data_IF_304338144147
#
_entry.id   IF_304338144147
#
_cell.length_a   1.000
_cell.length_b   1.000
_cell.length_c   1.000
_cell.angle_alpha   90.00
_cell.angle_beta   90.00
_cell.angle_gamma   90.00
#
_symmetry.space_group_name_H-M   'P 1'
#
loop_
_entity.id
_entity.type
_entity.pdbx_description
1 polymer ?
#
# COMPACT_ATOMS: atom_id res chain seq x y z
N UNK A 1 8.59 3.63 -40.56
CA UNK A 1 9.35 3.07 -39.26
C UNK A 1 10.23 2.41 -39.30
N UNK A 2 11.44 3.18 -38.15
CA UNK A 2 12.81 2.83 -38.04
C UNK A 2 12.75 1.56 -37.90
N UNK A 3 13.65 0.71 -38.07
CA UNK A 3 13.91 -1.06 -37.72
C UNK A 3 14.38 -0.50 -36.37
N UNK A 4 14.03 -0.95 -34.77
CA UNK A 4 14.92 -0.74 -33.99
C UNK A 4 15.85 -2.07 -33.89
N UNK A 5 16.76 -1.57 -33.39
CA UNK A 5 18.16 -2.29 -32.96
C UNK A 5 17.75 -3.50 -32.07
N UNK A 6 18.54 -4.37 -32.28
CA UNK A 6 18.59 -5.25 -31.26
C UNK A 6 18.36 -5.54 -29.90
N UNK A 7 19.51 -4.18 -29.46
CA UNK A 7 19.33 -3.82 -28.18
C UNK A 7 18.48 -2.72 -27.57
N UNK A 8 17.60 -1.95 -28.59
CA UNK A 8 16.69 -1.36 -28.32
C UNK A 8 15.25 -2.71 -27.99
N UNK A 9 15.15 -3.34 -28.67
CA UNK A 9 13.98 -4.68 -28.32
C UNK A 9 14.23 -5.31 -26.98
N UNK A 10 15.76 -5.76 -26.65
CA UNK A 10 16.21 -5.90 -25.62
C UNK A 10 15.33 -5.20 -23.95
N UNK A 11 16.09 -3.87 -24.28
CA UNK A 11 15.95 -3.28 -23.60
C UNK A 11 14.19 -2.80 -23.66
N UNK A 12 13.38 -2.84 -24.05
CA UNK A 12 12.11 -2.80 -24.26
C UNK A 12 11.42 -4.08 -23.77
N UNK A 13 11.70 -5.28 -23.96
CA UNK A 13 10.77 -6.04 -22.83
C UNK A 13 11.72 -6.18 -21.86
N UNK A 14 12.49 -5.93 -21.28
CA UNK A 14 12.71 -5.77 -20.06
C UNK A 14 11.74 -4.36 -19.11
N UNK A 15 11.89 -3.12 -20.14
CA UNK A 15 10.97 -2.01 -19.26
C UNK A 15 9.85 -2.94 -19.83
N UNK A 16 8.62 -3.43 -20.43
CA UNK A 16 7.70 -3.83 -20.22
C UNK A 16 6.99 -4.52 -19.16
N UNK A 17 8.29 -5.49 -18.94
CA UNK A 17 7.99 -6.81 -17.50
C UNK A 17 8.17 -5.90 -16.10
N UNK A 18 8.95 -5.06 -16.48
CA UNK A 18 9.35 -4.58 -15.06
C UNK A 18 8.31 -3.31 -15.01
N UNK A 19 7.40 -2.86 -15.99
CA UNK A 19 6.57 -1.85 -16.11
C UNK A 19 5.06 -2.65 -15.50
N UNK A 20 4.92 -4.16 -15.77
CA UNK A 20 4.21 -4.95 -15.82
C UNK A 20 4.19 -5.83 -14.36
N UNK A 21 5.05 -5.84 -13.70
CA UNK A 21 4.88 -6.16 -12.42
C UNK A 21 5.26 -5.06 -11.26
N UNK A 22 6.00 -4.01 -11.43
CA UNK A 22 5.81 -3.44 -10.78
C UNK A 22 4.46 -2.55 -10.94
N UNK A 23 3.65 -2.31 -11.74
CA UNK A 23 2.24 -1.66 -11.46
C UNK A 23 1.11 -2.93 -10.66
N UNK A 24 1.39 -4.53 -11.22
CA UNK A 24 1.02 -5.16 -10.48
C UNK A 24 0.81 -5.22 -8.67
N UNK A 25 2.09 -5.11 -7.97
CA UNK A 25 2.63 -4.23 -6.66
C UNK A 25 1.71 -3.25 -6.44
N UNK A 26 2.09 -2.25 -7.17
CA UNK A 26 1.47 -0.84 -7.19
C UNK A 26 -0.32 -1.10 -6.69
N UNK A 27 -0.67 -1.64 -7.67
CA UNK A 27 -2.36 -1.75 -7.59
C UNK A 27 -2.81 -2.60 -6.48
N UNK A 28 -1.90 -4.02 -5.80
CA UNK A 28 -2.28 -4.33 -4.98
C UNK A 28 -2.20 -3.40 -3.83
N UNK A 29 -0.95 -2.92 -3.38
CA UNK A 29 -0.78 -1.96 -2.11
C UNK A 29 -1.82 -1.08 -2.06
N UNK A 30 -1.68 0.09 -3.44
CA UNK A 30 -2.39 1.45 -3.38
C UNK A 30 -3.63 1.26 -3.04
N UNK A 31 -4.50 0.14 -3.84
CA UNK A 31 -6.49 -0.25 -4.02
C UNK A 31 -6.47 -1.10 -2.60
N UNK A 32 -5.51 -2.00 -1.93
CA UNK A 32 -5.48 -2.09 -0.31
C UNK A 32 -5.80 -1.05 0.32
N UNK A 33 -5.06 0.39 -0.24
CA UNK A 33 -4.87 1.24 1.07
C UNK A 33 -6.31 2.20 0.57
N UNK A 34 -6.73 2.14 0.04
CA UNK A 34 -7.80 2.85 -0.29
C UNK A 34 -9.16 2.24 -0.33
N UNK A 35 -9.57 1.33 -0.26
CA UNK A 35 -10.91 -0.10 -0.48
C UNK A 35 -10.40 -0.75 0.49
N UNK A 36 -11.41 -1.18 1.81
CA UNK A 36 -11.02 -1.57 3.07
C UNK A 36 -11.27 -3.64 2.72
N UNK A 37 -12.07 -3.65 1.99
CA UNK A 37 -11.90 -5.42 1.71
C UNK A 37 -11.00 -5.47 0.66
N UNK A 38 -10.18 -4.84 0.15
CA UNK A 38 -9.17 -5.47 -0.85
C UNK A 38 -8.06 -5.76 0.30
N UNK A 39 -7.62 -5.11 1.59
CA UNK A 39 -7.02 -4.96 2.59
C UNK A 39 -6.46 -6.90 2.90
N UNK A 40 -8.40 -7.30 3.26
CA UNK A 40 -8.36 -8.31 3.50
C UNK A 40 -8.23 -9.38 2.70
N UNK A 41 -9.25 -9.13 1.13
CA UNK A 41 -8.86 -10.06 0.16
C UNK A 41 -8.25 -9.85 -1.24
N UNK A 42 -6.66 -9.32 -0.82
CA UNK A 42 -5.43 -9.09 -1.55
C UNK A 42 -5.55 -9.42 -2.75
N UNK A 43 -6.06 -11.17 -2.54
CA UNK A 43 -6.03 -11.98 -3.65
C UNK A 43 -7.12 -11.56 -4.75
N UNK A 44 -8.16 -10.65 -4.42
CA UNK A 44 -8.76 -10.48 -5.89
C UNK A 44 -7.92 -9.51 -6.32
N UNK A 45 -7.28 -8.52 -6.47
CA UNK A 45 -6.24 -7.63 -7.36
C UNK A 45 -5.15 -8.76 -8.12
N UNK A 46 -4.33 -9.50 -7.52
CA UNK A 46 -4.05 -10.12 -7.89
C UNK A 46 -4.89 -11.73 -9.11
N UNK A 47 -5.57 -11.72 -9.08
CA UNK A 47 -6.20 -12.84 -9.92
C UNK A 47 -6.69 -11.86 -10.94
N UNK A 48 -7.60 -10.58 -10.91
CA UNK A 48 -7.74 -9.70 -11.73
C UNK A 48 -6.02 -9.23 -12.60
N UNK A 49 -5.35 -9.32 -12.08
CA UNK A 49 -4.05 -9.17 -12.68
C UNK A 49 -3.26 -10.28 -13.66
N UNK A 50 -3.95 -11.54 -13.06
CA UNK A 50 -3.17 -12.85 -13.66
C UNK A 50 -4.58 -12.98 -15.09
N UNK A 51 -5.58 -12.76 -14.75
CA UNK A 51 -6.79 -13.00 -15.62
C UNK A 51 -6.18 -11.96 -16.98
N UNK A 52 -5.73 -10.09 -16.71
CA UNK A 52 -5.18 -9.25 -17.17
C UNK A 52 -3.96 -9.85 -18.32
N UNK A 53 -3.48 -9.76 -17.17
CA UNK A 53 -2.21 -10.61 -17.96
C UNK A 53 -1.69 -11.81 -19.53
N UNK A 54 -2.96 -12.62 -19.18
CA UNK A 54 -3.32 -13.74 -20.02
C UNK A 54 -4.27 -13.42 -21.29
N UNK A 55 -5.29 -12.40 -20.68
CA UNK A 55 -5.69 -11.44 -21.95
C UNK A 55 -5.00 -10.40 -22.78
N UNK A 56 -4.37 -10.26 -22.30
CA UNK A 56 -2.77 -9.18 -22.75
C UNK A 56 -1.99 -10.32 -23.75
N UNK A 57 -1.27 -11.28 -23.22
CA UNK A 57 -1.28 -12.64 -23.90
C UNK A 57 -1.29 -12.95 -25.18
N UNK A 58 -2.89 -13.12 -24.91
CA UNK A 58 -3.71 -14.07 -25.98
C UNK A 58 -3.77 -12.81 -26.98
N UNK A 59 -3.60 -11.58 -26.98
CA UNK A 59 -3.63 -10.59 -28.14
C UNK A 59 -2.27 -10.19 -28.26
N UNK A 60 -1.06 -10.75 -28.59
CA UNK A 60 0.06 -10.67 -29.15
C UNK A 60 0.17 -10.21 -30.39
N UNK A 61 -1.08 -11.11 -31.72
CA UNK A 61 -0.88 -10.71 -32.52
C UNK A 61 -2.22 -9.97 -33.25
N UNK A 62 -2.80 -9.02 -32.11
CA UNK A 62 -3.62 -8.04 -32.68
C UNK A 62 -3.32 -7.06 -33.77
N UNK A 63 -3.96 -6.83 -34.73
CA UNK A 63 -4.23 -5.38 -35.15
C UNK A 63 -3.82 -3.99 -34.65
N UNK A 64 -4.96 -4.45 -33.56
CA UNK A 64 -5.05 -2.62 -32.69
C UNK A 64 -4.01 -3.10 -31.06
N UNK A 65 -3.25 -1.98 -30.91
CA UNK A 65 -2.04 -1.77 -30.11
C UNK A 65 -2.93 -1.27 -29.20
N UNK A 66 -3.50 -2.42 -27.39
CA UNK A 66 -4.13 -1.72 -26.35
C UNK A 66 -2.74 -0.64 -25.25
N UNK A 67 -1.35 -1.04 -25.32
CA UNK A 67 -0.45 -0.81 -24.64
C UNK A 67 -0.88 0.70 -24.54
N UNK A 68 -1.68 1.51 -25.66
CA UNK A 68 -1.56 2.96 -25.66
C UNK A 68 -2.12 3.48 -24.79
N UNK A 69 -3.74 2.84 -24.05
CA UNK A 69 -4.42 2.78 -23.53
C UNK A 69 -4.27 3.10 -21.80
N UNK A 70 -3.20 1.91 -21.64
CA UNK A 70 -3.14 1.53 -20.11
C UNK A 70 -3.15 2.90 -19.33
N UNK A 71 -2.31 4.23 -19.95
CA UNK A 71 -2.43 5.14 -18.87
C UNK A 71 -3.85 5.57 -18.70
N UNK A 72 -4.32 5.50 -19.31
CA UNK A 72 -5.67 6.25 -19.36
C UNK A 72 -6.67 5.15 -18.79
N UNK A 73 -6.25 3.63 -18.25
CA UNK A 73 -6.99 2.61 -17.91
C UNK A 73 -6.49 2.96 -16.25
N UNK A 74 -5.45 2.97 -16.42
CA UNK A 74 -4.46 3.32 -14.82
C UNK A 74 -5.09 4.60 -14.16
N UNK A 75 -5.27 6.13 -14.95
CA UNK A 75 -6.04 6.75 -14.34
C UNK A 75 -7.41 6.98 -13.87
N UNK A 76 -8.11 6.55 -15.22
CA UNK A 76 -10.01 6.25 -15.01
C UNK A 76 -9.81 5.11 -13.50
N UNK A 77 -9.27 4.32 -13.16
CA UNK A 77 -9.38 3.20 -12.28
C UNK A 77 -9.03 3.95 -11.12
N UNK A 78 -7.91 4.90 -10.56
CA UNK A 78 -7.66 6.18 -9.63
C UNK A 78 -8.39 6.90 -9.23
N UNK A 79 -9.02 7.32 -10.35
CA UNK A 79 -10.28 8.55 -10.54
C UNK A 79 -11.51 8.01 -9.84
N UNK A 80 -11.82 6.67 -10.07
CA UNK A 80 -13.21 5.51 -9.92
C UNK A 80 -12.82 5.66 -8.03
N UNK A 81 -11.38 4.64 -7.64
CA UNK A 81 -11.40 4.84 -5.95
C UNK A 81 -11.24 6.24 -5.59
N UNK A 82 -10.76 6.59 -5.73
CA UNK A 82 -10.89 8.22 -5.00
C UNK A 82 -12.13 8.71 -5.11
N UNK A 83 -12.97 8.73 -5.89
CA UNK A 83 -14.78 9.18 -6.65
C UNK A 83 -15.43 8.21 -5.33
N UNK A 84 -14.72 6.92 -4.91
CA UNK A 84 -15.99 6.35 -4.56
C UNK A 84 -15.05 5.09 -3.61
N UNK A 85 -14.44 5.87 -2.14
CA UNK A 85 -13.37 5.41 -1.40
C UNK A 85 -14.63 4.47 -0.55
N UNK A 86 -14.26 3.21 -0.62
CA UNK A 86 -15.03 2.35 0.68
C UNK A 86 -14.26 2.20 1.93
N UNK A 87 -14.14 3.00 2.69
CA UNK A 87 -13.73 3.39 3.42
C UNK A 87 -14.69 3.10 4.99
N UNK A 88 -14.69 2.34 6.27
CA UNK A 88 -15.48 1.85 6.87
C UNK A 88 -15.14 3.12 8.10
N UNK A 89 -16.31 4.02 8.19
CA UNK A 89 -16.09 5.03 9.35
C UNK A 89 -16.78 4.35 10.47
N UNK A 90 -15.53 4.00 11.60
CA UNK A 90 -16.45 3.69 13.12
C UNK A 90 -16.11 4.33 13.95
N UNK A 91 -17.02 4.75 15.16
CA UNK A 91 -17.03 5.34 16.39
C UNK A 91 -17.08 4.34 17.27
N UNK A 92 -16.18 3.69 18.12
CA UNK A 92 -16.58 3.34 19.27
C UNK A 92 -16.39 2.11 19.70
N UNK A 93 -16.69 1.31 20.88
CA UNK A 93 -16.05 -0.24 21.27
C UNK A 93 -16.92 -1.14 20.81
N UNK A 94 -17.13 -1.34 19.43
CA UNK A 94 -17.63 -2.18 18.61
C UNK A 94 -17.03 -3.11 17.72
N UNK A 95 -15.52 -3.10 17.57
CA UNK A 95 -14.44 -3.32 16.87
C UNK A 95 -15.08 -4.73 16.00
N UNK A 96 -15.84 -5.82 16.94
CA UNK A 96 -16.11 -7.65 16.77
C UNK A 96 -16.80 -7.48 15.63
N UNK A 97 -17.60 -6.55 14.71
CA UNK A 97 -18.71 -6.65 14.14
C UNK A 97 -17.97 -6.38 12.89
N UNK A 98 -17.29 -7.10 11.60
CA UNK A 98 -17.60 -6.93 10.17
C UNK A 98 -18.70 -6.74 9.75
N UNK A 99 -19.14 -5.71 9.32
CA UNK A 99 -20.22 -5.22 8.33
C UNK A 99 -21.24 -4.42 8.48
N UNK A 100 -21.80 -3.68 9.67
CA UNK A 100 -22.63 -2.90 10.38
C UNK A 100 -21.83 -1.50 10.77
N UNK A 101 -21.70 -0.75 9.64
CA UNK A 101 -21.53 0.89 9.69
C UNK A 101 -21.99 1.39 8.11
N UNK A 102 -22.10 2.63 8.44
CA UNK A 102 -22.16 3.13 7.28
C UNK A 102 -21.00 3.73 6.44
N UNK A 103 -21.22 3.23 5.47
CA UNK A 103 -20.03 3.04 4.29
C UNK A 103 -20.17 4.17 3.54
N UNK A 104 -19.35 4.92 3.36
CA UNK A 104 -19.45 5.89 1.97
C UNK A 104 -19.11 5.45 1.29
N UNK A 105 -19.28 5.20 -0.44
CA UNK A 105 -19.06 4.62 -1.70
C UNK A 105 -20.18 3.67 -2.25
N UNK A 106 -19.74 3.16 -3.13
CA UNK A 106 -20.80 2.03 -4.30
C UNK A 106 -20.77 0.92 -3.36
N UNK A 107 -22.08 0.00 -3.14
CA UNK A 107 -22.36 -0.92 -2.39
C UNK A 107 -21.14 -1.87 -2.98
N UNK A 108 -20.22 -2.87 -1.73
CA UNK A 108 -19.40 -3.93 -2.10
C UNK A 108 -19.51 -4.71 -3.50
N UNK A 109 -20.87 -5.49 -3.33
CA UNK A 109 -21.41 -6.32 -4.46
C UNK A 109 -20.79 -5.52 -6.12
N UNK A 110 -20.85 -3.97 -5.74
CA UNK A 110 -20.84 -3.04 -7.14
C UNK A 110 -19.29 -3.16 -7.45
N UNK A 111 -18.65 -2.62 -6.35
CA UNK A 111 -17.10 -1.54 -6.45
C UNK A 111 -16.39 -2.52 -6.84
N UNK A 112 -16.05 -3.92 -5.93
CA UNK A 112 -15.25 -4.95 -6.53
C UNK A 112 -15.59 -5.67 -7.75
N UNK A 113 -16.64 -6.01 -8.55
CA UNK A 113 -16.41 -6.39 -9.52
C UNK A 113 -16.06 -5.56 -10.96
N UNK A 114 -16.20 -4.05 -10.06
CA UNK A 114 -15.37 -2.87 -11.13
C UNK A 114 -14.26 -2.94 -11.05
N UNK A 115 -13.68 -2.95 -10.25
CA UNK A 115 -12.02 -2.93 -9.96
C UNK A 115 -11.73 -3.85 -10.37
N UNK A 116 -12.04 -5.45 -10.13
CA UNK A 116 -11.37 -6.38 -10.70
C UNK A 116 -11.88 -6.12 -12.53
N UNK A 117 -12.21 -5.81 -13.10
CA UNK A 117 -12.57 -5.81 -14.35
C UNK A 117 -11.66 -4.67 -14.90
N UNK A 118 -11.79 -3.02 -13.84
CA UNK A 118 -10.65 -2.12 -14.59
C UNK A 118 -8.92 -2.58 -14.11
N UNK A 119 -8.54 -3.63 -13.06
CA UNK A 119 -7.45 -4.11 -13.07
C UNK A 119 -7.06 -5.02 -14.26
N UNK A 120 -7.85 -6.08 -14.34
CA UNK A 120 -7.96 -6.80 -15.23
C UNK A 120 -7.76 -6.20 -16.88
N UNK A 121 -8.24 -5.33 -17.20
CA UNK A 121 -8.47 -3.99 -18.19
C UNK A 121 -6.92 -3.57 -18.49
N UNK A 122 -6.82 -2.86 -17.36
CA UNK A 122 -5.45 -2.23 -17.12
C UNK A 122 -4.26 -3.04 -17.48
N UNK A 123 -3.76 -4.30 -16.68
CA UNK A 123 -2.89 -5.21 -16.60
C UNK A 123 -3.23 -5.61 -18.39
N UNK A 124 -4.03 -6.44 -19.02
CA UNK A 124 -4.13 -6.76 -20.04
C UNK A 124 -3.94 -5.67 -21.15
N UNK A 125 -4.34 -4.26 -21.09
CA UNK A 125 -3.14 -3.34 -21.92
C UNK A 125 -1.77 -3.36 -21.54
N UNK A 126 -0.94 -3.52 -20.44
CA UNK A 126 0.14 -3.23 -20.37
C UNK A 126 0.99 -5.03 -20.56
N UNK A 127 0.26 -5.87 -20.44
CA UNK A 127 0.85 -7.01 -20.75
C UNK A 127 0.43 -7.81 -22.70
N UNK A 128 -0.56 -6.82 -23.04
CA UNK A 128 -0.03 -6.69 -24.43
C UNK A 128 0.89 -5.98 -25.04
N UNK A 129 1.19 -4.94 -24.52
CA UNK A 129 2.78 -4.37 -24.73
C UNK A 129 3.89 -5.41 -24.39
N UNK A 130 4.15 -6.44 -23.17
CA UNK A 130 4.69 -7.12 -23.07
C UNK A 130 4.93 -8.34 -24.22
N UNK A 131 3.64 -8.84 -24.53
CA UNK A 131 3.31 -9.86 -25.52
C UNK A 131 3.85 -9.58 -26.84
N UNK A 132 3.42 -8.71 -27.41
CA UNK A 132 3.42 -8.16 -28.52
C UNK A 132 5.31 -8.25 -28.72
N UNK A 133 5.96 -7.88 -27.80
CA UNK A 133 8.08 -7.57 -27.79
C UNK A 133 7.80 -9.04 -27.83
N UNK A 134 7.44 -9.94 -26.66
CA UNK A 134 7.65 -11.11 -26.54
C UNK A 134 7.77 -12.61 -28.12
N UNK A 135 6.78 -12.32 -28.46
CA UNK A 135 6.85 -12.78 -30.30
C UNK A 135 7.81 -12.76 -31.11
N UNK A 136 8.62 -11.63 -30.24
CA UNK A 136 10.24 -11.24 -31.58
C UNK A 136 10.98 -11.53 -31.16
N UNK A 137 11.21 -12.61 -30.48
CA UNK A 137 12.36 -13.12 -29.80
C UNK A 137 12.12 -14.89 -29.52
N UNK A 138 13.05 -15.43 -29.78
CA UNK A 138 12.80 -17.08 -29.55
C UNK A 138 12.69 -17.34 -27.78
N UNK A 139 11.98 -18.04 -27.56
CA UNK A 139 10.85 -18.50 -26.36
C UNK A 139 12.12 -18.35 -25.18
N UNK A 140 13.02 -18.96 -25.32
CA UNK A 140 14.56 -18.77 -24.37
C UNK A 140 14.78 -17.15 -23.92
N UNK A 141 14.99 -16.74 -24.92
CA UNK A 141 15.85 -15.50 -24.83
C UNK A 141 13.98 -14.30 -24.38
N UNK A 142 13.51 -14.46 -24.85
CA UNK A 142 12.08 -13.79 -24.39
C UNK A 142 11.65 -13.63 -22.89
N UNK A 143 12.03 -15.10 -22.27
CA UNK A 143 11.98 -15.43 -21.02
C UNK A 143 12.78 -15.22 -19.76
N UNK A 144 13.86 -14.99 -20.56
CA UNK A 144 15.49 -14.37 -19.58
C UNK A 144 15.11 -12.63 -19.49
N UNK A 145 14.95 -12.11 -20.48
CA UNK A 145 14.40 -10.71 -20.23
C UNK A 145 13.20 -10.49 -19.44
N UNK A 146 12.49 -11.28 -19.59
CA UNK A 146 11.15 -10.87 -19.43
C UNK A 146 10.97 -11.32 -17.55
N UNK A 147 11.67 -12.28 -16.99
CA UNK A 147 12.17 -12.57 -15.65
C UNK A 147 13.19 -11.35 -15.34
N UNK A 148 14.27 -10.87 -15.86
CA UNK A 148 14.89 -9.74 -15.40
C UNK A 148 14.15 -8.80 -15.67
N UNK A 149 13.40 -8.36 -16.06
CA UNK A 149 12.37 -7.16 -16.25
C UNK A 149 11.38 -7.22 -14.76
N UNK A 150 11.00 -8.10 -14.82
CA UNK A 150 9.91 -8.42 -13.67
C UNK A 150 10.78 -8.84 -12.12
N UNK A 151 12.02 -9.32 -11.95
CA UNK A 151 12.66 -9.01 -11.07
C UNK A 151 13.32 -7.60 -10.43
N UNK A 152 13.21 -6.88 -11.55
CA UNK A 152 13.53 -5.55 -11.17
C UNK A 152 12.47 -4.31 -10.85
N UNK A 153 12.12 -4.42 -11.50
CA UNK A 153 9.98 -4.16 -11.45
C UNK A 153 9.47 -4.70 -9.85
N UNK A 154 9.80 -5.69 -9.10
CA UNK A 154 9.66 -6.31 -7.82
C UNK A 154 10.67 -5.56 -7.09
N UNK A 155 12.14 -5.73 -7.23
CA UNK A 155 13.08 -5.16 -6.55
C UNK A 155 12.74 -3.49 -6.39
N UNK A 156 12.55 -2.90 -7.46
CA UNK A 156 12.58 -1.38 -7.19
C UNK A 156 11.27 -0.79 -6.50
N UNK A 157 10.39 -1.84 -6.50
CA UNK A 157 8.67 -1.49 -6.01
C UNK A 157 9.28 -1.48 -4.17
N UNK A 158 9.43 -3.08 -3.95
CA UNK A 158 9.92 -3.21 -1.97
C UNK A 158 11.29 -2.03 -2.05
N UNK A 159 11.96 -1.71 -2.53
CA UNK A 159 13.00 -0.27 -2.46
C UNK A 159 11.96 0.76 -1.80
N UNK A 160 11.27 1.34 -3.29
CA UNK A 160 10.26 2.36 -2.31
C UNK A 160 9.58 1.71 -1.31
N UNK A 161 9.06 0.95 -1.47
CA UNK A 161 8.16 0.65 -0.19
C UNK A 161 9.19 0.66 1.51
N UNK A 162 9.73 0.14 0.93
CA UNK A 162 10.94 0.45 2.35
C UNK A 162 11.65 1.27 2.46
N UNK A 163 12.02 2.52 1.18
CA UNK A 163 12.31 3.63 2.14
C UNK A 163 10.75 4.78 2.17
N UNK A 164 9.51 4.01 1.97
CA UNK A 164 8.11 4.38 2.64
C UNK A 164 7.57 5.58 1.58
N UNK A 165 8.50 5.24 0.37
CA UNK A 165 7.75 6.46 -0.41
C UNK A 165 6.29 6.52 -0.94
N UNK A 166 5.68 8.03 -0.91
CA UNK A 166 4.12 7.65 -1.32
C UNK A 166 3.90 7.50 -2.70
N UNK A 167 2.95 7.02 -2.82
CA UNK A 167 1.99 6.77 -4.18
C UNK A 167 2.40 7.37 -5.08
N UNK A 168 2.38 8.40 -4.98
CA UNK A 168 2.78 9.53 -6.18
C UNK A 168 3.99 9.51 -6.65
N UNK A 169 5.00 8.96 -5.90
CA UNK A 169 6.83 8.48 -6.60
C UNK A 169 6.66 7.24 -7.54
N UNK A 170 4.93 6.30 -7.16
CA UNK A 170 4.84 4.95 -7.93
C UNK A 170 4.75 5.36 -9.31
N UNK A 171 3.55 6.63 -9.33
CA UNK A 171 2.59 7.26 -10.16
C UNK A 171 3.96 7.65 -11.30
N UNK A 172 5.19 8.93 -10.97
CA UNK A 172 5.89 9.15 -11.46
C UNK A 172 6.78 8.05 -12.09
N UNK A 173 7.14 6.78 -11.34
CA UNK A 173 7.96 5.92 -12.23
C UNK A 173 7.39 5.46 -13.43
N UNK A 174 6.14 4.88 -13.21
CA UNK A 174 5.26 4.51 -14.15
C UNK A 174 4.76 5.47 -15.11
N UNK A 175 4.69 6.29 -15.23
CA UNK A 175 4.75 7.77 -15.66
C UNK A 175 6.11 7.62 -17.04
N UNK A 176 7.26 7.59 -16.34
CA UNK A 176 8.58 7.45 -16.56
C UNK A 176 8.96 6.50 -17.59
N UNK A 177 8.82 5.33 -17.01
CA UNK A 177 8.48 4.81 -18.13
C UNK A 177 7.74 4.08 -19.09
N UNK A 178 6.47 4.32 -18.69
CA UNK A 178 5.44 4.53 -19.81
C UNK A 178 5.87 5.24 -20.95
N UNK A 179 6.35 6.61 -20.56
CA UNK A 179 6.51 7.51 -21.82
C UNK A 179 7.70 7.14 -22.60
N UNK A 180 8.95 6.77 -21.93
CA UNK A 180 9.77 6.17 -22.59
C UNK A 180 9.89 4.75 -23.56
N UNK A 181 8.40 3.94 -22.94
CA UNK A 181 8.34 2.84 -23.35
C UNK A 181 7.80 3.43 -25.11
N UNK A 182 6.63 4.66 -24.87
CA UNK A 182 5.90 5.11 -26.49
C UNK A 182 6.75 5.52 -27.06
N UNK A 183 7.81 6.38 -26.76
CA UNK A 183 8.82 6.85 -27.79
C UNK A 183 8.26 8.27 -28.34
N UNK A 184 8.87 8.76 -29.50
CA UNK A 184 8.11 9.69 -30.45
C UNK A 184 7.01 9.66 -30.70
N UNK A 185 6.09 8.71 -30.29
CA UNK A 185 4.66 8.39 -30.68
C UNK A 185 3.83 8.60 -29.96
N UNK A 186 4.06 9.29 -28.91
CA UNK A 186 3.04 9.51 -27.41
C UNK A 186 2.13 10.74 -28.31
N UNK A 187 0.86 10.07 -27.85
CA UNK A 187 0.09 10.97 -28.63
C UNK A 187 -0.47 12.23 -27.06
N UNK A 188 -1.03 13.38 -27.40
CA UNK A 188 -1.27 14.44 -26.23
C UNK A 188 -2.17 13.52 -25.30
N UNK A 189 -3.28 12.35 -25.72
CA UNK A 189 -3.85 11.83 -24.72
C UNK A 189 -3.26 10.96 -23.79
N UNK A 190 -2.25 10.54 -24.63
CA UNK A 190 -1.25 9.50 -23.46
C UNK A 190 -0.64 10.60 -22.25
N UNK A 191 -0.21 11.60 -22.81
CA UNK A 191 0.56 12.77 -21.77
C UNK A 191 -0.49 13.35 -20.76
N UNK A 192 -1.41 13.22 -21.27
CA UNK A 192 -2.34 13.88 -20.53
C UNK A 192 -2.99 12.59 -19.79
N UNK A 193 -3.11 11.56 -19.75
CA UNK A 193 -3.69 10.18 -19.23
C UNK A 193 -2.63 10.00 -17.98
N UNK A 194 -1.41 10.23 -18.35
CA UNK A 194 0.10 9.91 -17.60
C UNK A 194 0.32 11.27 -16.33
N UNK A 195 0.12 12.91 -17.14
CA UNK A 195 -0.35 13.59 -15.79
C UNK A 195 -1.27 13.41 -15.20
N UNK A 196 -2.75 13.31 -15.31
CA UNK A 196 -3.46 12.66 -14.65
C UNK A 196 -3.44 12.10 -13.67
N UNK A 197 -2.29 10.50 -13.65
CA UNK A 197 -2.32 9.65 -13.06
C UNK A 197 -1.54 10.08 -12.36
N UNK A 198 -0.49 10.88 -12.23
CA UNK A 198 0.23 11.61 -11.12
C UNK A 198 -0.07 12.80 -10.40
N UNK A 199 -0.81 13.19 -11.14
CA UNK A 199 -1.73 14.53 -9.98
C UNK A 199 -2.97 14.26 -9.09
N UNK A 200 -3.71 13.18 -9.33
CA UNK A 200 -4.34 12.17 -8.99
C UNK A 200 -3.77 11.78 -7.65
N UNK A 201 -2.51 11.21 -7.76
CA UNK A 201 -1.57 10.19 -6.69
C UNK A 201 -1.03 11.43 -5.89
N UNK A 202 -0.39 12.81 -6.24
CA UNK A 202 0.20 13.64 -6.04
C UNK A 202 -0.74 14.41 -4.34
N UNK A 203 -2.80 14.44 -4.54
CA UNK A 203 -3.30 14.67 -3.40
C UNK A 203 -3.01 13.80 -2.16
N UNK A 204 -2.26 12.80 -2.32
CA UNK A 204 -2.24 11.75 -1.26
C UNK A 204 -1.47 12.23 -0.24
N UNK A 205 0.22 12.54 -0.92
CA UNK A 205 0.70 13.13 0.57
C UNK A 205 0.79 14.68 1.01
N UNK A 206 0.13 15.49 0.32
CA UNK A 206 -0.39 16.76 0.60
C UNK A 206 -1.46 16.39 1.95
N UNK A 207 -1.96 15.73 2.58
CA UNK A 207 -2.52 15.18 3.32
C UNK A 207 -1.25 14.78 4.91
N UNK A 208 -0.76 16.03 5.92
CA UNK A 208 -0.14 15.97 6.89
C UNK A 208 -0.22 14.44 7.77
N UNK A 209 -1.23 13.98 7.86
CA UNK A 209 -2.22 12.91 8.71
C UNK A 209 -1.54 11.64 7.80
N UNK A 210 -1.08 11.61 6.61
CA UNK A 210 -1.20 10.33 6.06
C UNK A 210 0.18 10.17 5.77
N UNK A 211 1.05 9.06 5.85
CA UNK A 211 2.40 8.47 5.91
C UNK A 211 2.37 7.18 5.34
N UNK A 212 3.30 6.74 5.24
CA UNK A 212 3.67 5.51 4.53
C UNK A 212 4.90 4.75 5.61
N UNK A 213 4.22 3.22 6.06
CA UNK A 213 5.32 2.40 6.56
C UNK A 213 5.45 1.06 5.39
N UNK A 214 6.60 0.54 5.56
CA UNK A 214 7.17 -0.26 4.27
C UNK A 214 5.78 -1.59 4.29
N UNK A 215 5.02 -1.83 5.42
CA UNK A 215 4.06 -2.43 5.32
C UNK A 215 2.10 -1.96 4.70
N UNK A 216 2.35 -0.91 5.24
CA UNK A 216 0.95 -0.32 4.77
C UNK A 216 1.10 1.56 4.85
N UNK A 217 -0.13 1.91 4.73
CA UNK A 217 -0.33 3.40 4.53
C UNK A 217 -1.17 3.48 5.80
N UNK A 218 -0.29 4.49 6.81
CA UNK A 218 -0.98 5.11 8.08
C UNK A 218 -1.46 6.12 7.93
N UNK A 219 -2.87 6.39 8.45
CA UNK A 219 -3.33 7.47 8.84
C UNK A 219 -3.63 7.75 10.07
N UNK A 220 -3.68 9.35 10.87
CA UNK A 220 -3.64 10.09 11.86
C UNK A 220 -5.07 10.59 11.92
N UNK A 221 -5.99 9.73 12.94
CA UNK A 221 -7.42 10.86 13.07
C UNK A 221 -7.40 11.21 14.36
N UNK A 222 -7.61 12.96 14.26
CA UNK A 222 -6.91 13.48 15.74
C UNK A 222 -8.40 13.91 15.78
N UNK A 223 -8.43 13.75 17.27
CA UNK A 223 -9.90 14.24 17.99
C UNK A 223 -9.52 15.37 19.14
N UNK A 224 -10.26 16.35 18.46
CA UNK A 224 -9.36 17.91 19.79
C UNK A 224 -10.01 17.38 20.83
N UNK A 225 -11.24 17.27 20.96
CA UNK A 225 -12.27 16.95 22.31
C UNK A 225 -11.47 16.26 23.16
N UNK A 226 -10.98 15.03 23.12
CA UNK A 226 -10.77 13.90 24.16
C UNK A 226 -8.96 14.10 24.09
N UNK A 227 -8.00 14.50 23.29
CA UNK A 227 -6.77 14.17 23.08
C UNK A 227 -6.12 12.90 23.04
N UNK A 228 -7.20 12.01 21.93
CA UNK A 228 -7.00 11.15 21.65
C UNK A 228 -6.64 11.27 20.10
N UNK A 229 -5.58 10.56 19.84
CA UNK A 229 -5.43 10.37 18.48
C UNK A 229 -5.28 8.65 17.96
N UNK A 230 -6.28 8.58 17.38
CA UNK A 230 -6.38 7.40 16.42
C UNK A 230 -5.64 7.41 15.20
N UNK A 231 -5.58 5.70 15.13
CA UNK A 231 -4.03 5.06 13.99
C UNK A 231 -4.98 4.42 13.08
N UNK A 232 -5.06 4.27 11.67
CA UNK A 232 -5.77 4.06 11.28
C UNK A 232 -4.50 3.29 9.86
N UNK A 233 -4.47 1.49 9.60
CA UNK A 233 -3.82 1.25 8.59
C UNK A 233 -4.70 1.09 7.82
N UNK A 234 -4.05 0.99 6.32
CA UNK A 234 -5.10 0.73 5.24
C UNK A 234 -6.40 1.41 5.23
N UNK A 235 -6.99 2.21 6.12
CA UNK A 235 -8.41 2.62 7.05
C UNK A 235 -8.91 2.34 7.47
N UNK A 236 -8.43 0.95 8.32
CA UNK A 236 -8.55 -0.26 8.97
C UNK A 236 -8.29 0.41 10.38
N UNK A 237 -8.99 0.89 12.03
CA UNK A 237 -8.89 1.43 12.79
C UNK A 237 -7.69 0.34 13.42
N UNK A 238 -7.01 0.59 13.94
CA UNK A 238 -5.17 0.00 14.50
C UNK A 238 -5.17 0.09 15.84
N UNK A 239 -4.67 1.12 16.26
CA UNK A 239 -4.55 1.53 17.45
C UNK A 239 -5.20 3.43 17.69
N UNK A 240 -4.30 3.24 19.43
CA UNK A 240 -4.92 5.04 19.65
C UNK A 240 -4.22 5.47 20.39
N UNK A 241 -3.82 6.14 20.41
CA UNK A 241 -2.71 7.34 21.24
C UNK A 241 -3.53 7.86 22.21
N UNK A 242 -3.67 8.04 23.49
CA UNK A 242 -4.09 8.84 25.09
C UNK A 242 -3.25 8.34 26.09
N UNK A 243 -3.57 9.13 26.96
CA UNK A 243 -2.55 9.17 28.13
C UNK A 243 -2.85 7.48 28.79
N UNK A 244 -2.15 7.03 29.40
CA UNK A 244 -1.98 5.41 30.02
C UNK A 244 -3.20 5.88 31.35
N UNK A 245 -3.48 6.91 32.20
CA UNK A 245 -4.48 6.93 33.14
C UNK A 245 -6.19 7.01 32.09
N UNK A 246 -5.72 7.35 31.21
CA UNK A 246 -7.40 7.66 30.16
C UNK A 246 -7.39 6.69 30.44
N UNK A 247 -6.44 5.26 29.43
CA UNK A 247 -6.99 3.99 29.23
C UNK A 247 -7.11 3.24 30.20
N UNK A 248 -6.81 3.36 31.62
CA UNK A 248 -7.39 2.45 32.60
C UNK A 248 -8.38 2.86 32.55
N UNK A 249 -9.23 4.15 32.34
CA UNK A 249 -10.38 4.42 32.78
C UNK A 249 -11.33 3.92 31.52
N UNK A 250 -10.83 4.06 30.12
CA UNK A 250 -11.41 3.35 28.91
C UNK A 250 -11.28 2.15 28.64
N UNK A 251 -10.36 1.39 28.67
CA UNK A 251 -10.04 0.29 28.86
C UNK A 251 -9.10 -0.37 29.38
N UNK A 252 -10.05 -1.05 30.89
CA UNK A 252 -9.18 -1.45 32.17
C UNK A 252 -8.70 -2.82 31.78
N UNK A 253 -9.08 -3.57 30.26
CA UNK A 253 -8.89 -4.96 30.50
C UNK A 253 -6.90 -5.33 30.17
N UNK A 254 -6.67 -3.96 29.64
CA UNK A 254 -5.16 -4.58 29.27
C UNK A 254 -4.25 -3.68 30.53
N UNK A 255 -5.01 -3.64 31.36
CA UNK A 255 -4.22 -3.99 32.78
C UNK A 255 -4.85 -4.86 33.58
N UNK A 256 -5.81 -5.93 32.93
CA UNK A 256 -6.15 -7.04 33.83
C UNK A 256 -4.99 -7.93 34.74
N UNK A 257 -3.69 -8.26 33.12
CA UNK A 257 -2.54 -9.44 33.49
C UNK A 257 -2.22 -9.01 34.67
N UNK A 258 -1.49 -7.42 35.14
CA UNK A 258 -1.19 -6.88 35.77
C UNK A 258 -1.58 -6.89 37.47
N UNK A 259 -2.75 -6.67 37.44
CA UNK A 259 -3.83 -6.70 38.93
C UNK A 259 -3.41 -7.92 39.02
N UNK A 260 -3.63 -8.83 38.49
CA UNK A 260 -4.11 -10.78 38.73
C UNK A 260 -2.00 -11.27 39.42
N UNK A 261 -0.93 -10.60 39.03
CA UNK A 261 0.42 -10.92 39.32
C UNK A 261 0.23 -10.57 40.88
N UNK A 262 1.05 -11.96 41.47
CA UNK A 262 1.08 -11.48 43.02
C UNK A 262 2.23 -10.64 42.88
N UNK A 263 3.21 -10.79 42.20
CA UNK A 263 4.27 -9.23 42.19
C UNK A 263 4.51 -8.78 40.99
N UNK A 264 4.50 -7.65 40.74
CA UNK A 264 5.39 -6.89 39.73
C UNK A 264 6.33 -7.44 39.01
N UNK A 265 6.08 -7.41 38.06
CA UNK A 265 7.15 -7.89 36.64
C UNK A 265 8.10 -7.00 36.59
N UNK A 266 9.62 -7.98 36.74
CA UNK A 266 10.64 -6.87 37.10
C UNK A 266 11.36 -6.39 35.17
N UNK A 267 11.17 -7.33 34.69
CA UNK A 267 11.30 -7.18 33.16
C UNK A 267 9.79 -7.69 32.48
N UNK A 268 10.16 -7.11 31.39
CA UNK A 268 8.70 -7.63 30.47
C UNK A 268 8.73 -7.07 29.13
N UNK A 269 8.58 -8.10 27.96
CA UNK A 269 8.91 -8.05 26.72
C UNK A 269 7.34 -7.65 25.76
N UNK A 270 7.57 -6.45 25.16
CA UNK A 270 6.17 -6.64 24.62
C UNK A 270 6.56 -6.67 22.93
N UNK A 271 6.02 -7.64 22.44
CA UNK A 271 6.02 -7.69 20.90
C UNK A 271 4.47 -7.48 20.34
N UNK A 272 5.02 -6.18 19.37
CA UNK A 272 3.51 -5.43 18.82
C UNK A 272 4.10 -4.22 19.55
N UNK A 273 4.81 -3.76 19.85
CA UNK A 273 4.89 -2.67 20.77
C UNK A 273 4.23 -1.15 20.12
N UNK A 274 4.11 -0.78 18.91
CA UNK A 274 3.29 -0.18 18.43
C UNK A 274 3.49 1.38 18.86
N UNK A 275 2.67 2.04 19.08
CA UNK A 275 2.52 3.24 19.44
C UNK A 275 3.30 3.55 20.88
N UNK A 276 3.68 2.54 21.91
CA UNK A 276 4.48 2.81 23.12
C UNK A 276 2.79 2.37 24.21
N UNK A 277 1.58 2.13 23.93
CA UNK A 277 0.47 2.07 24.76
C UNK A 277 0.53 1.27 25.62
N UNK A 278 1.22 -0.27 25.59
CA UNK A 278 1.26 -1.04 25.99
C UNK A 278 2.80 -1.24 27.41
N UNK A 279 3.97 -0.66 26.57
CA UNK A 279 5.06 0.15 27.40
C UNK A 279 4.97 1.01 28.11
N UNK A 280 3.97 2.26 27.93
CA UNK A 280 3.58 2.81 28.92
C UNK A 280 2.93 2.23 29.99
N UNK A 281 1.93 1.09 29.75
CA UNK A 281 1.30 0.57 31.11
C UNK A 281 2.17 -0.35 31.68
N UNK A 282 3.24 -0.57 31.33
CA UNK A 282 3.85 -1.93 32.15
C UNK A 282 5.09 -1.19 33.09
N UNK A 283 5.15 -0.03 32.30
CA UNK A 283 6.16 0.81 32.93
C UNK A 283 5.43 1.48 34.74
N UNK A 284 4.34 1.54 33.94
CA UNK A 284 2.78 2.54 34.95
C UNK A 284 2.90 1.45 36.01
N UNK A 285 3.09 0.19 35.83
CA UNK A 285 2.79 -0.94 36.57
C UNK A 285 3.74 -1.31 37.35
N UNK A 286 4.71 -0.58 37.09
CA UNK A 286 6.20 -0.66 38.05
C UNK A 286 7.31 -1.86 37.34
N UNK A 287 7.37 -2.09 36.03
CA UNK A 287 8.54 -2.64 35.07
C UNK A 287 9.73 -1.49 35.04
N UNK A 288 10.95 -2.40 35.74
CA UNK A 288 12.03 -2.07 35.88
C UNK A 288 12.73 -1.89 34.33
N UNK A 289 12.25 -3.30 33.59
CA UNK A 289 12.71 -3.14 32.08
C UNK A 289 11.78 -3.81 31.39
N UNK A 290 12.02 -2.93 30.23
CA UNK A 290 10.73 -3.44 29.28
C UNK A 290 11.34 -3.17 27.98
N UNK A 291 11.61 -4.25 27.45
CA UNK A 291 12.38 -5.20 25.71
C UNK A 291 10.49 -5.10 24.94
N UNK A 292 10.80 -4.05 24.01
CA UNK A 292 9.85 -3.06 23.07
C UNK A 292 10.03 -3.51 21.75
N UNK A 293 9.15 -4.63 21.30
CA UNK A 293 9.97 -5.13 19.49
C UNK A 293 8.42 -4.60 18.49
N UNK A 294 8.64 -3.37 18.13
CA UNK A 294 7.80 -3.57 16.78
C UNK A 294 8.31 -3.34 15.78
N UNK A 295 7.79 -4.43 14.51
CA UNK A 295 7.99 -4.94 13.28
C UNK A 295 7.65 -3.16 12.17
N UNK A 296 6.93 -2.43 12.47
CA UNK A 296 6.69 -1.34 11.59
C UNK A 296 7.70 0.14 12.66
N UNK A 297 8.40 0.75 11.82
CA UNK A 297 9.44 1.25 12.06
C UNK A 297 8.86 3.12 12.06
N UNK A 298 7.50 2.67 11.47
CA UNK A 298 6.84 4.13 11.35
C UNK A 298 5.67 4.07 12.47
N UNK A 299 5.11 3.09 13.44
CA UNK A 299 4.20 2.98 14.75
C UNK A 299 5.32 3.62 15.70
N UNK A 300 6.54 2.76 15.18
CA UNK A 300 7.26 3.89 16.77
C UNK A 300 7.49 5.21 16.57
N UNK A 301 7.66 5.66 15.31
CA UNK A 301 8.24 6.90 15.63
C UNK A 301 7.47 7.96 15.74
N UNK A 302 6.02 7.36 15.35
CA UNK A 302 4.50 8.01 15.62
C UNK A 302 4.56 7.93 17.47
N UNK A 303 4.50 6.66 17.93
CA UNK A 303 4.67 6.88 19.25
C UNK A 303 5.64 7.53 19.74
N UNK A 304 6.57 7.35 19.36
CA UNK A 304 8.04 8.20 20.01
C UNK A 304 7.50 9.92 20.06
N UNK A 305 7.13 10.42 19.31
CA UNK A 305 6.62 11.65 18.99
C UNK A 305 5.63 12.05 19.56
N UNK A 306 4.31 11.64 19.60
CA UNK A 306 3.08 11.75 20.12
C UNK A 306 2.57 11.11 20.82
N UNK A 307 2.85 10.37 21.80
CA UNK A 307 2.46 9.19 23.37
C UNK A 307 3.19 10.18 24.37
N UNK A 308 1.71 10.71 24.70
CA UNK A 308 1.72 11.95 26.08
C UNK A 308 2.59 11.30 27.01
N UNK A 309 2.87 9.61 27.24
CA UNK A 309 3.48 9.28 28.57
C UNK A 309 5.35 9.07 28.30
N UNK A 310 5.31 9.50 26.91
CA UNK A 310 6.74 9.10 26.43
C UNK A 310 7.30 7.92 26.80
N UNK A 311 7.09 7.10 26.68
CA UNK A 311 7.56 5.42 27.15
C UNK A 311 8.87 5.03 26.46
N UNK A 312 8.89 5.47 25.03
CA UNK A 312 9.81 5.41 24.06
C UNK A 312 11.42 6.36 24.54
N UNK A 313 11.26 7.20 25.59
CA UNK A 313 11.91 8.22 26.22
C UNK A 313 12.73 7.63 27.00
N UNK A 314 11.83 6.84 28.02
CA UNK A 314 11.99 6.27 29.46
C UNK A 314 13.36 5.39 28.84
N UNK A 315 14.71 5.53 29.92
CA UNK A 315 15.85 4.85 30.30
C UNK A 315 15.45 3.09 30.23
N UNK A 316 14.23 2.94 31.06
CA UNK A 316 13.99 1.41 31.04
C UNK A 316 13.49 0.63 29.88
N UNK A 317 13.66 1.43 28.69
CA UNK A 317 12.96 0.74 27.69
C UNK A 317 14.17 0.82 26.70
N UNK A 318 14.05 -0.75 26.31
CA UNK A 318 15.13 -0.80 24.59
C UNK A 318 13.96 -1.03 23.89
N UNK A 319 14.35 -0.86 22.84
CA UNK A 319 13.42 -1.30 21.35
C UNK A 319 13.89 -1.84 20.24
N UNK A 320 13.69 -2.56 20.08
CA UNK A 320 13.85 -3.58 18.97
C UNK A 320 13.15 -3.22 17.79
N UNK A 321 13.67 -2.58 16.30
CA UNK A 321 12.75 -2.45 15.35
C UNK A 321 12.75 -3.93 14.24
N UNK A 322 12.41 -5.45 14.90
CA UNK A 322 12.29 -6.29 13.90
C UNK A 322 11.22 -7.12 14.02
N UNK A 323 11.21 -8.27 13.26
CA UNK A 323 9.92 -9.31 12.84
C UNK A 323 9.98 -10.42 14.39
#
# INVERSE_FOLDING_TARGET
MAAETQIQLRARLVLLSFLMLFVELALIRWTGSNIVYLSYFSNFVLLGSFLGIGVGFLRARSKVNLFRWAPLALALLVIFIRAFPARIVRTGAQLIFFGSGPSHGLPTWLSLPIVFVAVAAAMAMIAEGVARTFIQFEALEAYRYDILGSILGIGFFSLLSFLRAPSVVWGIVVGVVFMALSGKATTLLQGVAVLALVVLLLAEPLNANDSWSPYYKVTLIRSPATNVIGIQVNGIPHQTIEPTSQRLASEPVYFLAYHHLKQTPKNVLIVGAGNGADVAIALSMGAQHVDAVEIDPRLYQIGRALNPDHPYQDPRVTVHIND
#
